data_IF_125924805096
#
_entry.id   IF_125924805096
#
_cell.length_a   1.000
_cell.length_b   1.000
_cell.length_c   1.000
_cell.angle_alpha   90.00
_cell.angle_beta   90.00
_cell.angle_gamma   90.00
#
_symmetry.space_group_name_H-M   'P 1'
#
loop_
_entity.id
_entity.type
_entity.pdbx_description
1 polymer ?
#
# COMPACT_ATOMS: atom_id res chain seq x y z
N UNK A 1 0.79 3.07 20.91
CA UNK A 1 0.40 3.51 20.04
C UNK A 1 -0.31 2.29 19.43
N UNK A 2 -1.46 2.45 18.87
CA UNK A 2 -2.14 1.36 18.15
C UNK A 2 -2.26 1.64 17.24
N UNK A 3 -1.93 0.69 15.98
CA UNK A 3 -1.78 0.69 14.72
C UNK A 3 -2.25 -0.99 14.86
N UNK A 4 -2.81 -0.92 13.54
CA UNK A 4 -2.82 -3.08 13.31
C UNK A 4 -2.14 -3.31 12.29
N UNK A 5 -0.89 -3.60 11.99
CA UNK A 5 -0.20 -4.26 10.95
C UNK A 5 -0.69 -5.69 10.52
N UNK A 6 -1.37 -5.97 9.77
CA UNK A 6 -1.77 -7.85 9.17
C UNK A 6 -0.91 -7.79 8.34
N UNK A 7 -0.12 -8.66 8.59
CA UNK A 7 1.34 -9.62 7.71
C UNK A 7 1.06 -10.83 7.38
N UNK A 8 0.61 -10.71 6.07
CA UNK A 8 -0.10 -12.25 5.47
C UNK A 8 0.75 -12.40 4.47
N UNK A 9 1.67 -13.57 3.96
CA UNK A 9 2.15 -14.35 3.80
C UNK A 9 2.99 -13.27 2.56
N UNK A 10 2.34 -12.22 1.54
CA UNK A 10 3.22 -11.33 0.92
C UNK A 10 2.80 -9.86 0.95
N UNK A 11 1.52 -9.57 1.95
CA UNK A 11 0.69 -8.35 2.00
C UNK A 11 0.85 -7.74 3.34
N UNK A 12 1.52 -6.35 3.29
CA UNK A 12 1.08 -5.79 4.78
C UNK A 12 -0.23 -4.54 4.87
N UNK A 13 -1.12 -4.68 5.40
CA UNK A 13 -2.14 -3.68 5.82
C UNK A 13 -1.47 -2.93 6.93
N UNK A 14 -2.06 -2.04 6.75
CA UNK A 14 -1.93 -0.71 7.06
C UNK A 14 -2.95 -0.21 7.80
N UNK A 15 -3.43 -0.50 8.62
CA UNK A 15 -4.91 -0.44 9.30
C UNK A 15 -4.77 1.19 10.46
N UNK A 16 -5.26 2.19 10.29
CA UNK A 16 -5.03 3.08 11.20
C UNK A 16 -6.15 3.49 12.12
N UNK A 17 -6.00 2.78 13.27
CA UNK A 17 -7.06 2.98 14.90
C UNK A 17 -7.70 4.13 15.26
N UNK A 18 -6.42 5.19 14.56
CA UNK A 18 -6.80 6.91 15.45
C UNK A 18 -6.54 7.79 14.27
N UNK A 19 -7.58 8.74 14.14
CA UNK A 19 -7.52 9.81 13.64
C UNK A 19 -6.01 10.95 13.98
N UNK A 20 -5.37 10.83 13.04
CA UNK A 20 -3.86 11.65 13.09
C UNK A 20 -2.71 11.60 13.14
N UNK A 21 -2.29 10.35 12.85
CA UNK A 21 -0.88 9.72 13.19
C UNK A 21 -0.50 9.99 12.01
N UNK A 22 0.88 10.05 12.00
CA UNK A 22 1.67 9.84 10.64
C UNK A 22 2.25 9.04 10.15
N UNK A 23 2.49 9.04 8.75
CA UNK A 23 2.67 7.43 8.01
C UNK A 23 4.25 8.02 8.53
N UNK A 24 5.23 8.88 8.75
CA UNK A 24 6.57 8.97 9.00
C UNK A 24 6.83 8.00 10.16
N UNK A 25 6.26 7.40 11.27
CA UNK A 25 6.87 6.78 12.32
C UNK A 25 6.60 5.37 11.72
N UNK A 26 5.63 4.56 10.89
CA UNK A 26 5.62 3.43 10.06
C UNK A 26 7.07 2.97 8.76
N UNK A 27 7.05 3.86 8.40
CA UNK A 27 8.43 4.14 6.68
C UNK A 27 9.43 2.76 7.75
N UNK A 28 10.25 2.96 9.49
CA UNK A 28 11.41 2.23 9.65
C UNK A 28 10.94 1.14 9.99
N UNK A 29 9.31 0.57 10.46
CA UNK A 29 9.47 -0.42 10.84
C UNK A 29 8.69 -1.52 9.44
N UNK A 30 8.23 -0.96 8.43
CA UNK A 30 7.84 -1.65 7.58
C UNK A 30 8.80 -2.25 6.67
N UNK A 31 8.96 -3.59 6.20
CA UNK A 31 9.88 -4.20 5.46
C UNK A 31 9.11 -3.66 3.67
N UNK A 32 9.46 -2.99 2.87
CA UNK A 32 8.64 -2.82 1.70
C UNK A 32 9.45 -3.51 0.83
N UNK A 33 10.39 -4.70 0.95
CA UNK A 33 11.36 -5.39 -0.25
C UNK A 33 10.12 -6.29 -0.33
N UNK A 34 9.74 -7.05 -1.47
CA UNK A 34 8.80 -7.93 -1.85
C UNK A 34 7.27 -7.98 -1.42
N UNK A 35 6.96 -6.90 -1.21
CA UNK A 35 6.05 -6.85 -0.18
C UNK A 35 4.79 -5.86 -0.80
N UNK A 36 3.98 -6.72 -1.25
CA UNK A 36 2.46 -5.22 -1.65
C UNK A 36 1.94 -4.55 -0.14
N UNK A 37 1.47 -3.37 -0.14
CA UNK A 37 1.33 -2.36 1.00
C UNK A 37 -0.39 -2.07 0.90
N UNK A 38 -1.41 -2.15 1.33
CA UNK A 38 -3.04 -1.46 1.46
C UNK A 38 -2.86 -0.63 2.88
N UNK A 39 -3.00 0.17 2.43
CA UNK A 39 -3.49 1.65 3.26
C UNK A 39 -4.61 1.74 3.62
N UNK A 40 -5.37 1.96 4.29
CA UNK A 40 -6.83 2.19 4.65
C UNK A 40 -6.78 3.58 4.72
N UNK A 41 -6.90 4.31 4.01
CA UNK A 41 -7.35 6.20 3.91
C UNK A 41 -8.56 7.09 4.52
N UNK A 42 -9.62 5.66 4.71
CA UNK A 42 -11.17 6.17 5.26
C UNK A 42 -10.79 6.85 6.93
N UNK A 43 -10.23 6.37 7.61
CA UNK A 43 -9.68 6.65 9.12
C UNK A 43 -8.81 7.55 8.72
N UNK A 44 -8.06 7.86 7.59
CA UNK A 44 -6.89 9.16 7.95
C UNK A 44 -6.92 9.79 6.74
N UNK A 45 -6.99 11.24 7.25
CA UNK A 45 -6.73 12.35 6.40
C UNK A 45 -5.13 12.65 6.09
N UNK A 46 -4.74 12.24 5.27
CA UNK A 46 -3.33 12.43 5.28
C UNK A 46 -2.36 13.73 5.00
N UNK A 47 -1.91 14.28 5.77
CA UNK A 47 -0.85 15.33 5.56
C UNK A 47 -0.38 15.67 4.10
N UNK A 48 -0.01 16.64 3.79
CA UNK A 48 0.79 17.04 2.57
C UNK A 48 2.68 16.29 2.60
N UNK A 49 2.93 16.20 3.99
CA UNK A 49 3.93 15.43 4.24
C UNK A 49 4.14 13.61 4.14
N UNK A 50 2.79 13.06 4.16
CA UNK A 50 2.32 11.89 4.20
C UNK A 50 2.17 11.53 3.03
N UNK A 51 2.20 12.89 1.77
CA UNK A 51 1.95 12.05 0.05
C UNK A 51 3.07 12.01 -0.21
N UNK A 52 3.95 12.97 0.03
CA UNK A 52 5.32 12.70 0.15
C UNK A 52 6.39 10.79 0.44
N UNK A 53 5.37 10.47 1.65
CA UNK A 53 6.14 9.17 1.81
C UNK A 53 5.17 8.31 1.16
N UNK A 54 4.26 8.17 0.79
CA UNK A 54 3.41 7.20 0.02
C UNK A 54 3.75 7.03 -1.17
N UNK A 55 4.15 8.26 -2.03
CA UNK A 55 5.10 8.30 -3.27
C UNK A 55 6.51 7.79 -3.30
N UNK A 56 6.91 7.91 -2.37
CA UNK A 56 8.71 7.10 -2.27
C UNK A 56 8.07 5.25 -1.85
N UNK A 57 7.03 5.32 -0.90
CA UNK A 57 6.84 3.64 -0.99
C UNK A 57 6.03 3.19 -2.14
N UNK A 58 5.37 3.81 -3.20
CA UNK A 58 5.08 3.58 -4.29
C UNK A 58 6.26 2.96 -4.90
N UNK A 59 7.50 3.72 -5.46
CA UNK A 59 8.32 3.86 -6.00
C UNK A 59 9.05 2.73 -5.84
N UNK A 60 9.51 2.50 -4.18
CA UNK A 60 10.14 1.35 -3.73
C UNK A 60 9.60 0.17 -3.67
N UNK A 61 7.91 0.02 -3.42
CA UNK A 61 7.33 -1.72 -3.73
C UNK A 61 7.40 -1.54 -5.33
N UNK A 62 7.04 -0.64 -6.19
CA UNK A 62 7.18 -0.74 -7.56
C UNK A 62 8.61 -1.99 -8.32
N UNK A 63 9.76 -1.03 -7.27
CA UNK A 63 10.86 -1.72 -7.05
C UNK A 63 11.15 -2.93 -7.67
N UNK A 64 9.96 -3.82 -6.88
CA UNK A 64 10.18 -4.88 -5.97
C UNK A 64 8.43 -5.90 -6.60
N UNK A 65 8.38 -5.49 -7.84
CA UNK A 65 7.47 -6.07 -8.33
C UNK A 65 5.67 -5.58 -8.09
N UNK A 66 5.68 -5.37 -6.53
CA UNK A 66 4.84 -4.86 -5.82
C UNK A 66 4.07 -3.70 -5.75
N UNK A 67 2.77 -3.78 -5.04
CA UNK A 67 1.65 -2.98 -5.45
C UNK A 67 1.31 -1.93 -4.72
N UNK A 68 1.23 -0.76 -4.17
CA UNK A 68 0.67 0.19 -3.44
C UNK A 68 -0.67 0.42 -3.46
N UNK A 69 -2.05 0.36 -2.65
CA UNK A 69 -3.31 0.28 -2.66
C UNK A 69 -3.28 1.19 -1.31
N UNK A 70 -4.42 2.15 -1.98
CA UNK A 70 -5.05 3.42 -0.79
C UNK A 70 -6.30 2.67 -0.92
N UNK A 71 -7.55 2.54 0.18
CA UNK A 71 -8.72 2.21 0.57
C UNK A 71 -9.43 3.41 1.06
N UNK A 72 -10.28 3.69 0.75
CA UNK A 72 -11.97 4.27 1.97
C UNK A 72 -12.58 5.42 0.26
N UNK A 73 -13.18 6.27 0.86
CA UNK A 73 -14.16 7.21 -0.04
C UNK A 73 -13.25 8.19 -0.47
N UNK A 74 -12.32 9.18 -0.09
CA UNK A 74 -11.38 10.04 -0.47
C UNK A 74 -10.35 9.52 -1.30
N UNK A 75 -10.50 10.27 -3.07
CA UNK A 75 -9.56 10.04 -3.40
C UNK A 75 -8.23 10.88 -3.00
N UNK A 76 -6.50 10.36 -2.67
CA UNK A 76 -5.70 11.37 -3.02
C UNK A 76 -5.38 11.81 -4.90
N UNK A 77 -4.44 13.23 -4.07
CA UNK A 77 -3.82 13.12 -5.96
C UNK A 77 -2.66 13.05 -6.17
N UNK A 78 -2.14 11.82 -5.44
CA UNK A 78 -0.73 11.61 -5.30
C UNK A 78 -0.74 10.39 -7.02
N UNK A 79 -0.14 10.77 -7.83
CA UNK A 79 0.07 9.71 -9.23
C UNK A 79 0.20 8.89 -9.03
N UNK A 80 -0.36 7.55 -9.42
CA UNK A 80 0.21 6.13 -10.04
C UNK A 80 0.46 4.78 -8.87
N UNK A 81 -0.31 5.84 -7.87
CA UNK A 81 -1.12 4.94 -6.43
C UNK A 81 -2.45 4.52 -6.77
N UNK A 82 -2.52 2.75 -6.90
CA UNK A 82 -4.04 2.51 -7.34
C UNK A 82 -4.72 2.80 -6.05
N UNK A 83 -6.11 3.49 -6.29
CA UNK A 83 -6.56 3.48 -5.24
C UNK A 83 -8.37 2.59 -5.13
N UNK A 84 -9.02 2.06 -4.38
CA UNK A 84 -9.64 0.62 -4.33
C UNK A 84 -10.51 1.41 -3.26
N UNK A 85 -11.65 1.19 -3.54
CA UNK A 85 -13.55 1.94 -2.22
C UNK A 85 -12.89 0.48 -1.04
N UNK A 86 -12.86 -0.19 -1.40
CA UNK A 86 -12.41 -1.21 0.12
C UNK A 86 -11.10 -2.23 0.08
N UNK A 87 -11.16 -2.55 0.96
CA UNK A 87 -9.67 -3.41 1.43
C UNK A 87 -9.85 -4.88 0.67
N UNK A 88 -10.98 -5.60 0.40
CA UNK A 88 -11.37 -6.60 -0.19
C UNK A 88 -11.09 -6.60 -1.68
N UNK A 89 -11.38 -5.54 -2.69
CA UNK A 89 -10.71 -5.02 -3.43
C UNK A 89 -8.87 -5.11 -3.77
N UNK A 90 -8.81 -4.13 -2.96
CA UNK A 90 -7.02 -3.74 -2.34
C UNK A 90 -6.57 -5.65 -2.57
N UNK A 91 -7.09 -6.04 -1.65
CA UNK A 91 -6.42 -7.25 -1.59
C UNK A 91 -6.88 -8.36 -3.31
N UNK A 92 -7.83 -7.92 -3.71
CA UNK A 92 -7.45 -8.59 -4.99
C UNK A 92 -7.08 -8.03 -6.24
N UNK A 93 -6.76 -6.88 -6.21
CA UNK A 93 -5.68 -6.22 -7.05
C UNK A 93 -4.31 -6.53 -6.77
N UNK A 94 -3.76 -6.82 -5.58
CA UNK A 94 -2.68 -7.02 -5.17
C UNK A 94 -2.40 -8.77 -6.09
N UNK A 95 -3.59 -9.58 -5.68
CA UNK A 95 -3.35 -10.80 -6.03
C UNK A 95 -3.15 -11.09 -7.49
N UNK A 96 -4.15 -10.22 -8.27
CA UNK A 96 -3.52 -10.24 -9.85
C UNK A 96 -2.63 -9.54 -10.05
N UNK A 97 -2.22 -8.28 -9.10
CA UNK A 97 -0.41 -7.97 -9.93
C UNK A 97 0.29 -9.04 -9.78
N UNK A 98 0.50 -9.59 -8.75
CA UNK A 98 1.46 -11.06 -8.53
C UNK A 98 0.87 -11.93 -10.00
N UNK A 99 -0.08 -12.34 -10.24
CA UNK A 99 -0.65 -13.24 -11.07
C UNK A 99 0.36 -12.90 -12.55
N UNK A 100 -0.44 -11.80 -12.68
CA UNK A 100 0.86 -10.85 -14.07
C UNK A 100 1.97 -11.41 -14.06
N UNK A 101 2.50 -10.48 -13.19
CA UNK A 101 4.22 -10.50 -12.95
C UNK A 101 4.40 -12.15 -12.89
N UNK A 102 3.75 -13.33 -12.38
CA UNK A 102 4.40 -14.23 -12.70
C UNK A 102 4.07 -14.74 -13.92
N UNK A 103 2.95 -14.50 -14.85
CA UNK A 103 2.53 -14.70 -15.97
C UNK A 103 4.19 -14.02 -16.49
N UNK A 104 4.47 -12.65 -16.55
CA UNK A 104 5.09 -12.10 -17.17
C UNK A 104 6.79 -12.77 -17.22
N UNK A 105 7.03 -13.04 -15.66
CA UNK A 105 7.93 -14.23 -15.68
C UNK A 105 8.52 -15.26 -16.50
N UNK A 106 7.19 -16.13 -16.64
CA UNK A 106 7.30 -17.31 -17.30
C UNK A 106 7.12 -17.15 -18.71
N UNK A 107 6.45 -15.98 -19.46
CA UNK A 107 7.03 -15.40 -20.54
C UNK A 107 8.41 -15.25 -21.08
N UNK A 108 9.29 -15.03 -20.08
CA UNK A 108 10.62 -14.98 -20.34
C UNK A 108 11.12 -13.42 -21.08
N UNK A 109 10.79 -12.57 -19.94
CA UNK A 109 11.49 -11.56 -19.86
C UNK A 109 12.84 -11.66 -18.52
#
# INVERSE_FOLDING_TARGET
MSFKLDISEEIISVVFEEKGKSLAALTSEIPLEKLSVIVDYDTYKFGVSDLGILQKWNEKIKGYDGLLVLTGEERTEVEGILYLPTFHEAKEAIFMNDLENQFLKEMGE
#
